data_IF_056509935292
#
_entry.id   IF_056509935292
#
_cell.length_a   1.000
_cell.length_b   1.000
_cell.length_c   1.000
_cell.angle_alpha   90.00
_cell.angle_beta   90.00
_cell.angle_gamma   90.00
#
_symmetry.space_group_name_H-M   'P 1'
#
loop_
_entity.id
_entity.type
_entity.pdbx_description
1 polymer ?
#
# COMPACT_ATOMS: atom_id res chain seq x y z
N UNK A 1 13.90 17.94 -35.55
CA UNK A 1 13.41 19.08 -34.88
C UNK A 1 13.65 18.68 -33.26
N UNK A 2 14.43 18.87 -32.53
CA UNK A 2 14.67 18.45 -31.02
C UNK A 2 14.03 19.65 -30.55
N UNK A 3 13.06 18.60 -29.76
CA UNK A 3 12.73 19.61 -28.16
C UNK A 3 13.29 18.94 -27.10
N UNK A 4 14.04 19.73 -26.69
CA UNK A 4 14.66 19.31 -25.00
C UNK A 4 13.63 20.19 -24.28
N UNK A 5 13.15 19.26 -23.21
CA UNK A 5 12.39 19.99 -22.08
C UNK A 5 13.51 20.03 -20.95
N UNK A 6 14.00 21.30 -20.45
CA UNK A 6 14.62 21.76 -19.30
C UNK A 6 13.71 21.17 -18.37
N UNK A 7 14.46 20.50 -17.56
CA UNK A 7 13.39 20.53 -16.14
C UNK A 7 14.02 21.77 -15.39
N UNK A 8 12.82 22.54 -14.63
CA UNK A 8 12.99 23.72 -13.65
C UNK A 8 12.36 23.53 -12.59
N UNK A 9 13.03 23.16 -11.39
CA UNK A 9 12.63 23.07 -9.85
C UNK A 9 12.55 24.59 -9.43
N UNK A 10 10.63 24.54 -9.35
CA UNK A 10 10.57 25.98 -8.25
C UNK A 10 10.37 26.03 -7.41
N UNK A 11 11.06 26.38 -6.16
CA UNK A 11 10.68 26.56 -4.86
C UNK A 11 9.74 27.57 -4.63
N UNK A 12 8.08 27.14 -4.28
CA UNK A 12 7.57 28.29 -3.08
C UNK A 12 7.73 28.17 -1.93
N UNK A 13 7.76 29.51 -1.72
CA UNK A 13 8.09 29.97 -0.15
C UNK A 13 6.62 30.32 0.15
N UNK A 14 5.78 29.59 0.93
CA UNK A 14 4.30 29.68 1.61
C UNK A 14 5.15 29.74 3.37
N UNK A 15 5.24 30.93 4.00
CA UNK A 15 4.91 31.42 5.28
C UNK A 15 5.31 30.96 6.41
N UNK A 16 7.29 31.62 6.05
CA UNK A 16 7.94 31.52 7.16
C UNK A 16 8.48 30.00 7.95
N UNK A 17 8.15 28.69 7.73
CA UNK A 17 8.75 27.65 8.06
C UNK A 17 8.59 26.61 7.13
N UNK A 18 10.27 26.16 6.74
CA UNK A 18 10.75 25.52 6.30
C UNK A 18 10.35 24.08 6.12
N UNK A 19 9.41 23.65 5.25
CA UNK A 19 8.69 22.40 5.19
C UNK A 19 8.99 22.05 3.74
N UNK A 20 10.60 20.95 3.16
CA UNK A 20 10.14 21.07 1.75
C UNK A 20 9.55 19.89 1.46
N UNK A 21 8.11 20.87 0.46
CA UNK A 21 7.51 19.98 -0.61
C UNK A 21 8.22 19.37 -1.48
N UNK A 22 8.43 18.28 -2.04
CA UNK A 22 8.28 17.82 -3.56
C UNK A 22 7.50 17.92 -4.02
N UNK A 23 7.16 19.16 -4.91
CA UNK A 23 5.74 19.02 -5.24
C UNK A 23 6.65 18.38 -6.89
N UNK A 24 6.44 17.17 -7.55
CA UNK A 24 6.68 16.98 -8.74
C UNK A 24 5.83 17.27 -9.49
N UNK A 25 5.94 18.79 -10.47
CA UNK A 25 5.65 19.49 -10.84
C UNK A 25 5.00 18.34 -12.31
N UNK A 26 3.57 18.68 -12.90
CA UNK A 26 2.88 18.02 -13.46
C UNK A 26 3.07 17.58 -15.23
N UNK A 27 4.88 17.02 -15.13
CA UNK A 27 5.07 16.43 -16.60
C UNK A 27 4.81 15.05 -16.72
N UNK A 28 4.13 14.29 -15.71
CA UNK A 28 3.86 13.03 -16.40
C UNK A 28 2.51 12.59 -16.56
N UNK A 29 1.32 13.67 -16.61
CA UNK A 29 0.03 13.23 -16.85
C UNK A 29 0.08 13.88 -18.19
N UNK A 30 0.06 12.78 -19.08
CA UNK A 30 0.25 12.18 -20.79
C UNK A 30 -1.34 12.63 -20.26
N UNK A 31 -2.27 13.49 -21.71
CA UNK A 31 -3.35 13.42 -21.70
C UNK A 31 -4.11 12.00 -21.87
N UNK A 32 -4.99 11.79 -20.70
CA UNK A 32 -5.86 10.71 -20.84
C UNK A 32 -5.31 9.33 -20.13
N UNK A 33 -3.79 9.15 -19.16
CA UNK A 33 -3.61 8.26 -18.55
C UNK A 33 -4.42 8.35 -16.86
N UNK A 34 -4.97 7.25 -17.13
CA UNK A 34 -5.74 6.56 -15.74
C UNK A 34 -4.79 5.80 -14.91
N UNK A 35 -4.18 6.07 -13.61
CA UNK A 35 -3.86 5.96 -12.29
C UNK A 35 -4.53 4.83 -11.48
N UNK A 36 -3.86 3.77 -11.07
CA UNK A 36 -4.74 3.07 -9.77
C UNK A 36 -3.42 3.42 -8.57
N UNK A 37 -4.05 3.27 -7.51
CA UNK A 37 -3.76 3.18 -6.34
C UNK A 37 -3.62 2.07 -5.30
N UNK A 38 -3.21 1.11 -5.58
CA UNK A 38 -3.64 -0.06 -5.00
C UNK A 38 -3.12 -0.30 -3.42
N UNK A 39 -2.86 0.54 -2.66
CA UNK A 39 -2.92 0.54 -1.66
C UNK A 39 -2.67 2.36 -0.48
N UNK A 40 -3.77 2.67 -0.41
CA UNK A 40 -4.10 3.52 0.52
C UNK A 40 -4.53 3.53 2.35
N UNK A 41 -4.09 4.54 2.45
CA UNK A 41 -5.06 4.73 3.88
C UNK A 41 -5.99 5.94 3.60
N UNK A 42 -7.05 6.15 3.96
CA UNK A 42 -7.81 6.91 3.90
C UNK A 42 -7.67 7.69 5.15
N UNK A 43 -8.05 7.15 6.04
CA UNK A 43 -7.85 7.76 7.84
C UNK A 43 -6.46 8.36 7.94
N UNK A 44 -5.33 8.35 7.06
CA UNK A 44 -4.22 9.16 7.26
C UNK A 44 -3.66 10.09 6.87
N UNK A 45 -2.80 10.99 7.13
CA UNK A 45 -2.39 12.59 6.47
C UNK A 45 -0.63 11.98 5.70
N UNK A 46 -0.30 11.14 5.91
CA UNK A 46 0.93 10.99 5.41
C UNK A 46 2.15 12.15 6.31
N UNK A 47 1.66 12.49 7.79
CA UNK A 47 2.78 13.35 8.46
C UNK A 47 2.45 12.66 10.03
N UNK A 48 1.55 12.90 10.51
CA UNK A 48 1.12 12.68 12.25
C UNK A 48 -0.34 12.05 12.03
N UNK A 49 -0.26 10.48 12.57
CA UNK A 49 -1.22 9.24 12.40
C UNK A 49 -2.38 9.46 13.42
N UNK A 50 -1.41 10.12 14.55
CA UNK A 50 -2.29 10.67 15.67
C UNK A 50 -3.39 11.67 15.79
N UNK A 51 -3.01 12.85 15.04
CA UNK A 51 -3.50 14.00 14.77
C UNK A 51 -4.63 13.34 13.66
N UNK A 52 -3.97 13.06 12.26
CA UNK A 52 -5.10 12.15 11.83
C UNK A 52 -6.18 11.46 11.91
N UNK A 53 -5.82 10.58 12.94
CA UNK A 53 -6.92 9.59 13.41
C UNK A 53 -7.69 10.40 14.20
N UNK A 54 -7.32 11.41 15.17
CA UNK A 54 -8.75 12.24 16.46
C UNK A 54 -9.30 13.31 15.06
N UNK A 55 -9.00 13.46 14.23
CA UNK A 55 -10.01 14.26 13.08
C UNK A 55 -11.11 13.45 12.73
N UNK A 56 -11.27 11.92 12.82
CA UNK A 56 -12.23 10.58 12.61
C UNK A 56 -12.89 10.14 13.70
N UNK A 57 -12.01 10.15 14.79
CA UNK A 57 -12.51 9.88 15.89
C UNK A 57 -13.97 9.49 16.65
N UNK A 58 -14.75 10.77 16.29
CA UNK A 58 -16.05 10.77 16.30
C UNK A 58 -16.89 10.16 15.53
N UNK A 59 -16.78 10.72 13.98
CA UNK A 59 -17.34 9.76 13.47
C UNK A 59 -16.31 10.20 11.59
N UNK A 60 -16.36 9.61 10.76
CA UNK A 60 -15.80 9.94 9.27
C UNK A 60 -16.22 11.67 8.94
N UNK A 61 -15.03 12.48 9.31
CA UNK A 61 -14.96 13.43 8.68
C UNK A 61 -14.76 13.70 7.32
N UNK A 62 -16.23 13.97 6.27
CA UNK A 62 -16.23 13.90 4.92
C UNK A 62 -15.51 15.10 4.56
N UNK A 63 -14.85 16.27 5.09
CA UNK A 63 -14.49 17.26 4.47
C UNK A 63 -13.43 17.03 3.88
N UNK A 64 -12.87 16.16 5.04
CA UNK A 64 -11.56 15.79 4.45
C UNK A 64 -10.87 14.81 3.22
N UNK A 65 -12.24 13.10 3.58
CA UNK A 65 -12.39 12.59 2.94
C UNK A 65 -12.41 13.13 1.43
N UNK A 66 -13.26 14.22 1.24
CA UNK A 66 -13.54 14.63 -0.27
C UNK A 66 -12.28 15.45 -0.46
N UNK A 67 -11.35 16.59 0.00
CA UNK A 67 -10.53 16.90 0.06
C UNK A 67 -9.32 15.88 -0.56
N UNK A 68 -9.19 14.97 -0.21
CA UNK A 68 -8.10 13.73 -0.57
C UNK A 68 -9.30 12.62 -1.86
N UNK A 69 -10.04 13.04 -2.05
CA UNK A 69 -11.03 12.45 -3.15
C UNK A 69 -10.40 12.92 -4.47
N UNK A 70 -10.61 14.73 -3.89
CA UNK A 70 -10.17 15.64 -5.52
C UNK A 70 -9.06 15.94 -5.78
N UNK A 71 -8.14 15.26 -4.49
CA UNK A 71 -6.46 15.12 -4.96
C UNK A 71 -6.51 14.23 -6.09
N UNK A 72 -6.85 13.04 -5.64
CA UNK A 72 -6.82 11.99 -6.67
C UNK A 72 -8.00 12.03 -8.05
N UNK A 73 -8.70 12.54 -8.05
CA UNK A 73 -9.24 13.39 -9.54
C UNK A 73 -8.57 13.84 -10.30
N UNK A 74 -8.07 14.88 -9.52
CA UNK A 74 -7.53 15.71 -10.33
C UNK A 74 -6.12 15.40 -10.65
N UNK A 75 -5.36 14.40 -10.07
CA UNK A 75 -3.99 13.52 -10.46
C UNK A 75 -4.36 12.65 -11.48
N UNK A 76 -5.69 12.16 -11.71
CA UNK A 76 -5.98 11.37 -12.88
C UNK A 76 -6.24 9.76 -12.34
N UNK A 77 -6.26 9.56 -11.05
CA UNK A 77 -6.70 8.00 -10.20
C UNK A 77 -8.53 8.33 -11.02
N UNK A 78 -8.51 6.73 -10.92
CA UNK A 78 -9.68 6.12 -11.14
C UNK A 78 -10.39 5.05 -10.29
N UNK A 79 -8.85 4.38 -9.48
CA UNK A 79 -9.51 3.76 -8.80
C UNK A 79 -8.11 3.54 -7.42
N UNK A 80 -9.20 3.30 -6.66
CA UNK A 80 -7.92 3.33 -5.51
C UNK A 80 -8.42 1.99 -4.70
N UNK A 81 -7.34 1.17 -3.78
CA UNK A 81 -7.84 0.16 -2.81
C UNK A 81 -6.89 0.13 -1.60
N UNK A 82 -7.89 0.85 -0.57
CA UNK A 82 -8.24 1.17 0.89
C UNK A 82 -7.60 0.00 1.63
N UNK A 83 -6.85 -0.04 3.00
CA UNK A 83 -6.36 -0.45 3.61
C UNK A 83 -7.06 -0.79 4.67
N UNK A 84 -8.10 -0.15 4.90
CA UNK A 84 -9.25 -0.30 6.01
C UNK A 84 -8.67 0.60 7.51
N UNK A 85 -9.14 1.03 8.20
CA UNK A 85 -9.28 1.52 9.61
C UNK A 85 -11.08 1.35 10.82
N UNK A 86 -10.81 1.36 11.67
CA UNK A 86 -11.58 1.08 12.76
C UNK A 86 -12.57 2.03 13.21
N UNK A 87 -12.52 3.41 12.39
CA UNK A 87 -13.53 4.49 12.32
C UNK A 87 -14.70 4.57 11.22
N UNK A 88 -14.03 3.71 10.03
CA UNK A 88 -15.81 3.90 8.99
C UNK A 88 -15.01 4.89 8.32
N UNK A 89 -13.26 5.73 8.37
CA UNK A 89 -13.21 6.04 6.66
C UNK A 89 -13.11 5.88 5.80
N UNK A 90 -12.43 4.37 5.45
CA UNK A 90 -12.28 3.58 4.45
C UNK A 90 -14.22 3.22 4.02
N UNK A 91 -14.84 2.75 4.41
CA UNK A 91 -16.38 3.01 4.06
C UNK A 91 -17.16 4.21 3.64
N UNK A 92 -16.66 5.53 4.57
CA UNK A 92 -17.17 6.76 3.90
C UNK A 92 -16.77 7.29 2.83
N UNK A 93 -15.49 6.83 2.73
CA UNK A 93 -14.38 7.51 1.56
C UNK A 93 -15.25 6.13 0.62
N UNK A 94 -15.94 5.27 0.31
CA UNK A 94 -15.90 4.30 -0.68
C UNK A 94 -17.62 4.85 -1.36
N UNK A 95 -17.73 5.09 -0.23
CA UNK A 95 -19.62 6.03 -0.15
C UNK A 95 -19.26 7.17 -1.27
N UNK A 96 -18.19 8.02 -1.09
CA UNK A 96 -17.93 9.53 -1.89
C UNK A 96 -17.49 9.37 -2.99
N UNK A 97 -16.72 8.01 -3.35
CA UNK A 97 -15.89 8.34 -4.40
C UNK A 97 -16.16 8.18 -5.89
N UNK A 98 -17.50 7.66 -5.91
CA UNK A 98 -18.43 7.64 -7.25
C UNK A 98 -18.42 9.69 -7.81
N UNK A 99 -18.70 10.06 -6.64
CA UNK A 99 -19.28 11.61 -7.05
C UNK A 99 -17.51 12.00 -7.66
N UNK A 100 -16.39 11.26 -7.87
CA UNK A 100 -15.27 11.90 -7.88
C UNK A 100 -14.66 11.17 -9.12
N UNK A 101 -15.58 10.14 -9.61
CA UNK A 101 -15.58 9.37 -11.21
C UNK A 101 -14.15 8.11 -9.93
N UNK A 102 -14.35 7.91 -9.40
CA UNK A 102 -13.09 6.64 -8.38
C UNK A 102 -14.11 5.49 -8.32
N UNK A 103 -13.18 3.95 -8.37
CA UNK A 103 -13.92 3.11 -8.08
C UNK A 103 -13.03 3.05 -6.50
N UNK A 104 -13.66 2.59 -5.57
CA UNK A 104 -12.66 2.76 -4.22
C UNK A 104 -13.70 1.47 -3.88
N UNK A 105 -12.66 0.51 -2.97
CA UNK A 105 -12.62 -0.63 -2.58
C UNK A 105 -12.08 -0.61 -1.39
N UNK A 106 -12.56 -1.14 -0.07
CA UNK A 106 -11.88 -1.16 1.48
C UNK A 106 -12.29 -2.68 2.16
N UNK A 107 -11.52 -3.06 2.77
CA UNK A 107 -11.81 -4.06 4.32
C UNK A 107 -12.27 -3.81 4.94
N UNK A 108 -13.37 -2.47 5.06
CA UNK A 108 -13.82 -1.90 6.20
C UNK A 108 -12.59 -1.69 7.22
N UNK A 109 -12.19 -2.77 7.70
CA UNK A 109 -11.24 -2.53 8.89
C UNK A 109 -9.94 -3.68 9.01
N UNK A 110 -8.63 -3.53 8.67
CA UNK A 110 -7.81 -4.02 8.70
C UNK A 110 -7.60 -5.14 10.64
N UNK A 111 -7.35 -6.39 10.06
CA UNK A 111 -7.73 -7.34 11.29
C UNK A 111 -5.90 -8.00 11.50
N UNK A 112 -5.64 -7.66 12.77
CA UNK A 112 -4.26 -8.13 13.49
C UNK A 112 -4.27 -8.92 14.87
N UNK A 113 -3.65 -9.90 14.85
CA UNK A 113 -2.98 -10.53 15.97
C UNK A 113 -3.50 -10.24 17.43
N UNK A 114 -3.22 -10.21 18.40
CA UNK A 114 -3.42 -9.71 19.65
C UNK A 114 -1.76 -9.76 20.06
N UNK A 115 -0.95 -8.74 20.64
CA UNK A 115 -0.04 -8.82 20.65
C UNK A 115 1.17 -8.02 19.46
N UNK A 116 0.69 -8.43 18.34
CA UNK A 116 1.34 -7.96 16.87
C UNK A 116 0.79 -6.74 16.58
N UNK A 117 1.88 -6.37 15.63
CA UNK A 117 1.82 -5.16 14.54
C UNK A 117 0.36 -5.02 14.20
N UNK A 118 -0.67 -3.53 14.34
CA UNK A 118 -1.92 -3.29 13.51
C UNK A 118 -2.77 -2.59 13.96
N UNK A 119 -2.29 -2.53 15.47
CA UNK A 119 -3.09 -2.65 16.59
C UNK A 119 -3.44 -0.48 16.62
N UNK A 120 -3.14 0.48 15.95
CA UNK A 120 -3.02 1.53 15.85
C UNK A 120 -4.60 1.86 14.77
N UNK A 121 -4.98 1.16 13.65
CA UNK A 121 -5.96 1.27 12.68
C UNK A 121 -6.88 -0.07 12.60
N UNK A 122 -6.18 -1.61 13.32
CA UNK A 122 -7.12 -2.79 12.57
C UNK A 122 -7.49 -2.53 14.01
N UNK A 123 -8.82 -4.08 14.05
CA UNK A 123 -9.60 -4.92 14.77
C UNK A 123 -8.58 -5.63 14.94
N UNK A 124 -8.60 -6.13 16.98
CA UNK A 124 -7.84 -7.27 17.61
C UNK A 124 -8.87 -8.58 17.25
N UNK A 125 -7.98 -9.43 17.26
CA UNK A 125 -8.45 -11.06 17.47
C UNK A 125 -7.55 -11.78 18.29
N UNK A 126 -7.55 -12.32 19.20
CA UNK A 126 -6.69 -13.10 19.70
C UNK A 126 -6.24 -14.59 19.57
N UNK A 127 -7.58 -15.25 18.70
CA UNK A 127 -7.66 -17.09 17.97
C UNK A 127 -8.22 -16.73 16.68
N UNK A 128 -7.97 -17.62 16.47
CA UNK A 128 -8.47 -18.47 14.82
C UNK A 128 -10.26 -18.31 14.84
N UNK A 129 -10.85 -18.35 16.42
CA UNK A 129 -12.26 -18.64 15.99
C UNK A 129 -12.63 -17.23 16.19
N UNK A 130 -12.02 -16.38 17.00
CA UNK A 130 -12.53 -14.30 16.83
C UNK A 130 -12.13 -14.20 15.74
N UNK A 131 -11.06 -14.13 15.07
CA UNK A 131 -10.57 -14.25 13.72
C UNK A 131 -11.62 -14.48 12.45
N UNK A 132 -12.22 -15.86 12.53
CA UNK A 132 -13.15 -16.13 11.67
C UNK A 132 -14.60 -15.74 11.91
N UNK A 133 -14.84 -15.16 13.53
CA UNK A 133 -16.17 -14.55 13.59
C UNK A 133 -15.87 -13.17 12.97
N UNK A 134 -14.83 -12.29 13.20
CA UNK A 134 -14.58 -10.86 12.39
C UNK A 134 -14.81 -11.01 10.80
N UNK A 135 -14.23 -12.02 10.40
CA UNK A 135 -14.24 -12.39 8.85
C UNK A 135 -15.92 -12.30 8.46
N UNK A 136 -16.64 -13.45 9.19
CA UNK A 136 -18.17 -12.88 8.82
C UNK A 136 -18.58 -12.02 9.05
N UNK A 137 -18.26 -10.96 10.20
CA UNK A 137 -18.92 -9.87 10.19
C UNK A 137 -18.62 -8.91 9.25
N UNK A 138 -17.65 -8.81 8.53
CA UNK A 138 -16.90 -8.04 7.55
C UNK A 138 -17.90 -8.37 6.29
N UNK A 139 -17.81 -9.88 6.21
CA UNK A 139 -18.93 -10.09 5.33
C UNK A 139 -20.55 -9.36 5.42
N UNK A 140 -21.25 -9.67 6.38
CA UNK A 140 -22.34 -9.07 6.72
C UNK A 140 -22.18 -7.18 6.32
N UNK A 141 -21.10 -6.62 6.88
CA UNK A 141 -20.83 -5.26 6.58
C UNK A 141 -20.54 -5.00 5.28
N UNK A 142 -20.42 -6.03 4.57
CA UNK A 142 -20.07 -5.29 3.18
C UNK A 142 -19.00 -4.74 2.86
N UNK A 143 -17.73 -5.39 3.30
CA UNK A 143 -16.31 -5.17 2.90
C UNK A 143 -16.16 -6.00 1.72
N UNK A 144 -15.55 -5.50 1.01
CA UNK A 144 -14.77 -6.09 -0.65
C UNK A 144 -13.79 -7.00 -0.71
N UNK A 145 -13.10 -7.01 0.81
CA UNK A 145 -12.15 -8.17 0.72
C UNK A 145 -11.54 -8.10 2.20
N UNK A 146 -10.68 -8.89 2.55
CA UNK A 146 -10.10 -9.38 4.25
C UNK A 146 -8.40 -8.21 3.94
N UNK A 147 -8.56 -7.80 4.58
CA UNK A 147 -6.81 -7.31 5.02
C UNK A 147 -6.05 -7.82 6.39
N UNK A 148 -5.03 -8.53 5.97
CA UNK A 148 -4.37 -9.19 7.60
C UNK A 148 -2.99 -8.42 7.85
N UNK A 149 -2.75 -8.33 9.05
CA UNK A 149 -1.34 -7.92 9.68
C UNK A 149 -0.42 -9.21 9.87
N UNK A 150 0.26 -9.58 9.21
CA UNK A 150 0.99 -10.99 9.50
C UNK A 150 2.55 -10.27 9.92
N UNK A 151 3.33 -9.57 10.03
CA UNK A 151 4.63 -9.16 10.34
C UNK A 151 4.28 -7.68 10.73
N UNK A 152 5.56 -7.47 11.46
CA UNK A 152 6.40 -6.23 11.52
C UNK A 152 6.59 -5.10 10.00
N UNK A 153 7.38 -3.94 10.49
CA UNK A 153 7.90 -2.94 9.77
C UNK A 153 9.45 -3.77 9.36
N UNK A 154 9.81 -2.68 8.51
CA UNK A 154 10.79 -2.36 8.22
C UNK A 154 11.45 -1.69 9.44
N UNK A 155 13.14 -1.98 9.66
CA UNK A 155 13.73 -1.06 10.86
C UNK A 155 14.62 -0.78 9.84
N UNK A 156 14.51 0.82 9.85
CA UNK A 156 14.84 1.72 8.95
C UNK A 156 16.49 2.15 9.77
N UNK A 157 16.72 1.97 10.86
CA UNK A 157 18.20 1.62 12.09
C UNK A 157 18.57 0.62 11.91
N UNK A 158 18.11 -0.18 11.57
CA UNK A 158 18.69 -1.50 11.70
C UNK A 158 18.26 -2.63 10.11
N UNK A 159 19.01 -2.10 9.03
CA UNK A 159 18.73 -2.64 7.95
C UNK A 159 18.59 -3.90 7.72
N UNK A 160 17.80 -4.84 7.25
CA UNK A 160 17.59 -6.02 7.27
C UNK A 160 16.69 -6.54 8.19
N UNK A 161 16.84 -6.18 9.30
CA UNK A 161 15.57 -6.18 10.35
C UNK A 161 14.22 -5.64 10.53
N UNK A 162 13.56 -6.43 10.71
CA UNK A 162 11.87 -6.07 11.29
C UNK A 162 11.48 -6.07 12.71
N UNK A 163 10.74 -4.51 12.91
CA UNK A 163 10.38 -4.63 14.06
C UNK A 163 10.03 -5.89 14.97
N UNK A 164 9.36 -6.43 14.51
CA UNK A 164 8.32 -7.64 14.63
C UNK A 164 8.81 -8.97 13.99
N UNK A 165 8.93 -10.13 14.18
CA UNK A 165 9.38 -11.33 12.99
C UNK A 165 7.43 -11.70 12.88
N UNK A 166 7.41 -12.07 11.93
CA UNK A 166 6.11 -12.66 11.03
C UNK A 166 5.51 -13.92 12.30
N UNK A 167 3.99 -13.95 11.58
CA UNK A 167 3.07 -14.82 12.40
C UNK A 167 3.68 -16.04 11.83
N UNK A 168 3.79 -17.39 13.06
CA UNK A 168 4.01 -19.08 12.84
C UNK A 168 3.10 -19.03 10.90
N UNK A 169 3.64 -19.63 10.26
CA UNK A 169 3.57 -20.42 8.90
C UNK A 169 1.87 -21.11 8.92
N UNK A 170 1.91 -21.73 10.17
CA UNK A 170 0.59 -22.32 9.88
C UNK A 170 -0.36 -21.52 10.58
N UNK A 171 -0.47 -20.54 11.35
CA UNK A 171 -1.32 -19.15 11.37
C UNK A 171 -1.50 -18.95 9.92
N UNK A 172 -0.74 -18.08 9.41
CA UNK A 172 -0.55 -17.78 8.10
C UNK A 172 -1.61 -18.28 7.41
N UNK A 173 -1.66 -19.57 7.23
CA UNK A 173 -1.86 -20.35 6.42
C UNK A 173 -3.84 -20.51 6.51
N UNK A 174 -3.78 -20.81 8.21
CA UNK A 174 -5.20 -20.44 8.34
C UNK A 174 -6.05 -19.52 8.48
N UNK A 175 -5.47 -18.36 8.31
CA UNK A 175 -6.37 -16.76 9.03
C UNK A 175 -6.53 -16.97 6.75
N UNK A 176 -5.49 -16.88 5.90
CA UNK A 176 -5.98 -17.02 4.45
C UNK A 176 -6.91 -18.06 4.04
N UNK A 177 -6.69 -19.14 4.70
CA UNK A 177 -7.57 -20.58 4.47
C UNK A 177 -9.41 -19.68 4.97
N UNK A 178 -9.47 -19.25 5.81
CA UNK A 178 -11.07 -18.71 6.60
C UNK A 178 -11.33 -17.83 5.84
N UNK A 179 -10.42 -16.96 5.41
CA UNK A 179 -11.25 -15.57 4.52
C UNK A 179 -11.29 -16.50 3.28
N UNK A 180 -10.74 -17.31 2.05
CA UNK A 180 -11.54 -17.58 1.38
C UNK A 180 -12.57 -18.44 1.44
N UNK A 181 -12.57 -19.32 2.42
CA UNK A 181 -13.79 -19.78 2.33
C UNK A 181 -15.23 -19.40 3.10
N UNK A 182 -14.72 -17.81 3.36
CA UNK A 182 -15.97 -17.19 3.32
C UNK A 182 -15.90 -16.12 1.86
N UNK A 183 -15.13 -16.54 1.09
CA UNK A 183 -15.37 -15.64 -0.40
C UNK A 183 -14.76 -14.74 -0.59
N UNK A 184 -13.64 -14.33 0.47
CA UNK A 184 -13.36 -12.95 0.50
C UNK A 184 -11.76 -13.38 -0.37
N UNK A 185 -11.14 -12.28 -1.23
CA UNK A 185 -9.97 -12.06 -1.58
C UNK A 185 -8.81 -11.69 -0.39
N UNK A 186 -7.83 -12.13 0.03
CA UNK A 186 -6.69 -11.59 0.81
C UNK A 186 -5.79 -10.75 0.71
N UNK A 187 -5.65 -9.47 0.94
CA UNK A 187 -4.60 -8.24 1.19
C UNK A 187 -3.43 -8.89 2.47
N UNK A 188 -2.57 -8.79 2.07
CA UNK A 188 -1.07 -9.07 3.41
C UNK A 188 -0.51 -8.07 3.93
N UNK A 189 -0.38 -7.56 4.88
CA UNK A 189 0.49 -6.76 4.84
C UNK A 189 1.87 -7.66 5.76
N UNK A 190 2.68 -8.01 4.74
CA UNK A 190 3.57 -8.96 4.84
C UNK A 190 5.19 -8.86 4.72
N UNK A 191 6.61 -8.72 5.35
CA UNK A 191 7.65 -8.49 5.40
C UNK A 191 8.23 -9.73 5.58
N UNK A 192 9.88 -9.91 5.32
CA UNK A 192 10.63 -11.07 5.57
C UNK A 192 10.38 -12.32 4.89
N UNK A 193 11.35 -12.40 4.09
CA UNK A 193 11.21 -13.66 3.28
C UNK A 193 10.31 -15.26 3.74
N UNK A 194 10.71 -15.02 4.96
CA UNK A 194 9.71 -16.56 5.82
C UNK A 194 7.96 -16.36 5.62
N UNK A 195 8.08 -15.18 6.25
CA UNK A 195 6.45 -14.68 5.94
C UNK A 195 6.13 -14.70 4.73
N UNK A 196 6.54 -13.86 3.85
CA UNK A 196 5.99 -13.95 2.62
C UNK A 196 5.57 -15.25 1.78
N UNK A 197 6.66 -16.11 1.61
CA UNK A 197 7.04 -17.02 1.15
C UNK A 197 5.83 -18.48 1.78
N UNK A 198 5.34 -17.80 3.22
CA UNK A 198 4.38 -19.08 3.83
C UNK A 198 2.64 -18.45 3.36
N UNK A 199 2.55 -16.80 3.54
CA UNK A 199 1.73 -16.17 2.53
C UNK A 199 0.95 -16.81 1.25
N UNK A 200 2.83 -16.77 0.25
CA UNK A 200 2.41 -17.14 -0.94
C UNK A 200 1.93 -18.80 -1.04
N UNK A 201 2.68 -19.07 -0.66
CA UNK A 201 2.24 -21.09 -0.33
C UNK A 201 0.66 -20.83 0.12
N UNK A 202 0.40 -20.05 0.91
CA UNK A 202 -0.89 -20.02 1.43
C UNK A 202 -2.15 -19.69 0.33
N UNK A 203 -2.05 -19.11 -0.14
CA UNK A 203 -2.41 -18.77 -1.66
C UNK A 203 -3.27 -17.21 -1.67
N UNK A 204 -1.86 -16.45 -0.51
CA UNK A 204 -2.61 -14.75 -0.40
C UNK A 204 -2.62 -14.15 -1.85
N UNK A 205 -3.85 -13.50 -2.06
CA UNK A 205 -4.18 -12.81 -3.32
C UNK A 205 -3.12 -11.52 -3.32
N UNK A 206 -2.66 -11.12 -2.56
CA UNK A 206 -1.57 -9.86 -2.58
C UNK A 206 -1.03 -9.74 -1.11
N UNK A 207 0.47 -9.83 -1.36
CA UNK A 207 1.39 -9.02 -0.41
C UNK A 207 1.65 -7.94 -0.71
N UNK A 208 1.67 -6.93 0.24
CA UNK A 208 2.13 -5.53 0.40
C UNK A 208 3.23 -5.61 1.32
N UNK A 209 4.07 -4.12 0.86
CA UNK A 209 5.43 -3.61 1.21
C UNK A 209 6.58 -5.05 0.72
N UNK A 210 6.40 -6.55 1.21
CA UNK A 210 7.38 -7.48 0.66
C UNK A 210 8.65 -6.93 0.87
N UNK A 211 9.18 -6.27 2.34
CA UNK A 211 10.09 -5.94 2.39
C UNK A 211 11.51 -7.42 2.83
N UNK A 212 12.74 -6.91 2.50
CA UNK A 212 13.88 -8.47 2.61
C UNK A 212 13.23 -9.55 2.06
N UNK A 213 12.90 -9.57 0.69
CA UNK A 213 12.76 -11.30 0.16
C UNK A 213 13.66 -11.52 -0.27
N UNK A 214 13.99 -12.94 -0.25
CA UNK A 214 14.83 -14.10 -0.81
C UNK A 214 14.60 -14.32 -2.30
N UNK A 215 15.20 -15.28 -2.77
CA UNK A 215 15.21 -15.70 -3.98
C UNK A 215 13.63 -16.73 -3.70
N UNK A 216 13.74 -17.46 -2.74
CA UNK A 216 12.81 -18.35 -2.74
C UNK A 216 11.47 -18.01 -2.39
N UNK A 217 11.49 -16.87 -1.67
CA UNK A 217 9.67 -16.06 -1.68
C UNK A 217 9.67 -15.44 -2.99
N UNK A 218 10.01 -14.33 -4.00
CA UNK A 218 9.86 -14.60 -5.30
C UNK A 218 9.20 -15.37 -5.92
N UNK A 219 9.84 -16.59 -6.35
CA UNK A 219 9.56 -17.88 -6.62
C UNK A 219 8.18 -18.18 -6.43
N UNK A 220 8.06 -18.19 -4.57
CA UNK A 220 7.00 -19.09 -4.42
C UNK A 220 5.56 -17.67 -4.74
N UNK A 221 5.85 -16.31 -4.33
CA UNK A 221 5.13 -15.48 -5.31
C UNK A 221 4.69 -15.11 -6.42
N UNK A 222 5.64 -15.83 -7.56
CA UNK A 222 5.72 -16.16 -8.61
C UNK A 222 4.28 -17.03 -9.38
N UNK A 223 5.37 -18.35 -8.49
CA UNK A 223 3.99 -19.59 -8.77
C UNK A 223 3.05 -19.76 -8.86
N UNK A 224 2.40 -19.03 -7.32
CA UNK A 224 0.76 -18.93 -6.54
C UNK A 224 0.21 -17.59 -7.33
N UNK A 225 0.88 -16.60 -8.23
CA UNK A 225 0.13 -15.95 -8.56
C UNK A 225 -0.21 -15.18 -8.17
N UNK A 226 0.19 -14.49 -6.79
CA UNK A 226 0.77 -13.50 -5.81
C UNK A 226 0.71 -12.29 -6.24
N UNK A 227 -0.03 -11.25 -6.14
CA UNK A 227 0.24 -9.96 -6.77
C UNK A 227 1.28 -9.13 -5.53
N UNK A 228 2.36 -8.75 -5.89
CA UNK A 228 2.88 -7.59 -5.02
C UNK A 228 2.83 -6.44 -5.24
N UNK A 229 2.88 -5.65 -4.23
CA UNK A 229 2.30 -4.36 -4.38
C UNK A 229 3.68 -3.62 -3.38
N UNK A 230 4.26 -3.51 -3.56
CA UNK A 230 5.49 -2.73 -3.04
C UNK A 230 6.14 -2.06 -2.17
N UNK A 231 5.03 -1.16 -2.74
CA UNK A 231 4.97 0.08 -1.62
C UNK A 231 6.38 1.24 -1.71
N UNK A 232 6.87 1.32 -3.11
CA UNK A 232 8.59 1.54 -3.03
C UNK A 232 8.65 3.42 -2.36
N UNK A 233 7.36 3.89 -2.31
CA UNK A 233 6.56 4.99 -2.20
C UNK A 233 7.40 5.41 -0.59
N UNK A 234 7.01 4.47 0.46
CA UNK A 234 7.47 4.22 1.90
C UNK A 234 8.65 4.40 2.11
N UNK A 235 9.64 4.23 1.05
CA UNK A 235 11.02 4.33 1.16
C UNK A 235 11.85 5.42 0.51
N UNK A 236 10.99 5.67 -0.68
CA UNK A 236 11.47 6.62 -1.90
C UNK A 236 11.28 8.25 -1.19
N UNK A 237 10.17 8.22 -0.32
CA UNK A 237 9.58 9.84 0.33
C UNK A 237 10.68 9.59 1.45
N UNK A 238 11.02 8.75 1.99
CA UNK A 238 12.18 9.33 3.26
C UNK A 238 13.52 10.00 2.78
N UNK A 239 14.47 10.04 1.14
CA UNK A 239 15.29 10.69 0.61
C UNK A 239 14.89 11.97 1.76
N UNK A 240 16.24 12.16 1.74
CA UNK A 240 15.96 13.83 2.18
C UNK A 240 15.60 14.63 3.10
N UNK A 241 14.58 13.43 3.89
CA UNK A 241 13.90 13.61 4.92
C UNK A 241 14.44 14.11 6.37
N UNK A 242 15.59 13.63 6.57
CA UNK A 242 16.48 13.79 7.80
C UNK A 242 16.18 12.88 8.98
N UNK A 243 14.86 11.95 8.92
CA UNK A 243 14.66 10.80 9.94
C UNK A 243 15.26 9.57 10.43
N UNK A 244 15.43 9.01 9.08
CA UNK A 244 16.76 8.24 9.02
C UNK A 244 18.05 8.35 8.35
N UNK A 245 19.20 7.81 8.88
CA UNK A 245 20.04 7.79 7.97
C UNK A 245 20.16 7.22 6.35
N UNK A 246 20.38 8.65 5.42
CA UNK A 246 20.25 8.33 4.02
C UNK A 246 21.36 6.67 3.53
N UNK A 247 22.00 6.91 4.29
CA UNK A 247 22.96 5.33 3.86
C UNK A 247 21.43 4.43 3.69
N UNK A 248 20.75 4.28 4.94
CA UNK A 248 20.09 3.01 5.20
C UNK A 248 18.70 3.11 4.67
N UNK A 249 18.43 4.40 3.91
CA UNK A 249 17.40 4.45 3.16
C UNK A 249 17.86 4.22 1.90
N UNK A 250 18.59 4.59 1.31
CA UNK A 250 19.69 4.49 0.13
C UNK A 250 19.48 2.97 -0.12
N UNK A 251 20.25 2.45 0.89
CA UNK A 251 20.36 0.42 0.76
C UNK A 251 19.19 0.06 0.97
N UNK A 252 18.15 0.26 1.72
CA UNK A 252 16.56 -0.76 1.69
C UNK A 252 16.12 0.32 -0.07
N UNK A 253 15.87 0.62 -0.50
CA UNK A 253 15.68 0.91 -1.67
C UNK A 253 16.32 0.53 -2.65
N UNK A 254 17.46 0.42 -2.71
CA UNK A 254 18.28 -0.38 -3.69
C UNK A 254 17.73 -2.30 -3.61
N UNK A 255 17.87 -2.35 -2.79
CA UNK A 255 17.67 -3.69 -2.25
C UNK A 255 15.80 -4.30 -2.84
N UNK A 256 15.20 -3.24 -2.28
CA UNK A 256 13.99 -3.48 -2.68
C UNK A 256 13.53 -2.87 -4.58
N UNK A 257 14.26 -2.60 -4.82
CA UNK A 257 14.18 -2.10 -6.42
C UNK A 257 14.59 -3.42 -7.24
N UNK A 258 15.62 -3.90 -6.98
CA UNK A 258 16.17 -5.46 -6.95
C UNK A 258 15.69 -6.43 -7.29
N UNK A 259 14.73 -6.52 -6.05
CA UNK A 259 14.00 -7.65 -5.94
C UNK A 259 12.48 -7.27 -6.54
N UNK A 260 11.92 -5.99 -6.86
CA UNK A 260 10.90 -5.86 -7.88
C UNK A 260 11.61 -6.02 -9.20
N UNK A 261 12.29 -5.80 -9.76
CA UNK A 261 13.38 -6.13 -11.10
C UNK A 261 12.89 -7.68 -11.31
N UNK A 262 13.45 -8.37 -10.35
CA UNK A 262 13.60 -10.05 -10.15
C UNK A 262 12.41 -10.39 -10.37
N UNK A 263 11.54 -10.23 -9.45
CA UNK A 263 10.22 -10.68 -9.47
C UNK A 263 9.53 -10.47 -10.83
N UNK A 264 9.68 -9.24 -11.28
CA UNK A 264 9.23 -8.65 -12.81
C UNK A 264 9.51 -10.02 -13.96
N UNK A 265 11.10 -9.93 -13.76
CA UNK A 265 11.88 -11.24 -14.88
C UNK A 265 11.46 -12.63 -14.27
N UNK A 266 10.83 -13.58 -13.38
CA UNK A 266 10.21 -14.44 -13.40
C UNK A 266 8.79 -14.20 -14.01
N UNK A 267 8.10 -13.47 -14.49
CA UNK A 267 6.74 -13.13 -14.64
C UNK A 267 5.76 -12.88 -13.53
N UNK A 268 5.81 -12.56 -12.83
CA UNK A 268 5.89 -12.05 -11.43
C UNK A 268 4.42 -10.84 -11.84
N UNK A 269 3.54 -10.83 -10.51
CA UNK A 269 2.23 -9.20 -10.40
C UNK A 269 3.00 -8.56 -10.05
N UNK A 270 2.94 -7.41 -10.93
CA UNK A 270 3.36 -6.15 -10.23
C UNK A 270 2.10 -4.90 -9.70
N UNK A 271 1.66 -4.81 -8.88
CA UNK A 271 0.81 -3.69 -8.82
C UNK A 271 1.15 -2.15 -8.35
N UNK A 272 0.90 -0.95 -8.96
CA UNK A 272 1.37 0.32 -7.95
C UNK A 272 0.50 0.20 -6.89
N UNK A 273 1.04 0.67 -5.54
CA UNK A 273 0.84 1.27 -4.27
C UNK A 273 1.02 2.16 -3.57
N UNK A 274 1.30 3.01 -2.61
CA UNK A 274 1.74 4.68 -2.53
C UNK A 274 2.17 4.18 -1.08
N UNK A 275 1.14 3.16 -0.02
CA UNK A 275 0.79 3.15 1.09
C UNK A 275 0.08 4.62 1.52
N UNK A 276 -0.05 5.97 0.55
CA UNK A 276 -0.84 6.62 1.00
C UNK A 276 -1.59 7.23 2.37
N UNK A 277 -0.92 7.77 3.31
CA UNK A 277 -1.11 8.43 4.34
C UNK A 277 0.16 7.93 5.18
N UNK A 278 1.03 7.08 5.21
CA UNK A 278 2.12 6.77 5.73
C UNK A 278 3.18 7.53 5.69
N UNK A 279 3.81 7.18 7.13
CA UNK A 279 4.61 8.88 7.32
C UNK A 279 5.39 8.92 5.92
N UNK A 280 5.42 10.36 5.60
CA UNK A 280 6.01 10.72 4.29
C UNK A 280 5.47 10.61 3.21
N UNK A 281 4.11 10.13 2.87
CA UNK A 281 3.46 9.54 2.12
C UNK A 281 2.50 10.46 1.92
N UNK A 282 2.35 11.45 0.88
CA UNK A 282 1.03 11.80 0.85
C UNK A 282 -0.01 11.83 -0.39
N UNK A 283 -1.32 11.96 0.06
CA UNK A 283 -2.64 11.13 -0.84
C UNK A 283 -2.37 11.57 -2.34
N UNK A 284 -2.74 10.53 -3.31
CA UNK A 284 -2.13 11.00 -4.50
C UNK A 284 -0.77 11.61 -5.24
N UNK A 285 0.11 10.83 -4.29
CA UNK A 285 1.21 10.97 -4.61
C UNK A 285 1.80 9.94 -6.25
N UNK A 286 2.31 10.50 -6.74
CA UNK A 286 2.94 9.93 -8.41
C UNK A 286 4.32 9.15 -7.68
N UNK A 287 4.86 9.01 -6.70
CA UNK A 287 6.45 8.58 -6.55
C UNK A 287 6.23 7.34 -6.63
N UNK A 288 5.29 6.37 -6.42
CA UNK A 288 5.64 4.97 -6.66
C UNK A 288 5.82 4.44 -8.43
N UNK A 289 5.12 5.13 -8.96
CA UNK A 289 4.77 5.61 -10.58
C UNK A 289 6.37 5.97 -10.94
N UNK A 290 6.78 7.19 -10.60
CA UNK A 290 8.40 7.39 -10.62
C UNK A 290 9.32 6.20 -10.25
N UNK A 291 9.00 5.94 -9.07
CA UNK A 291 10.07 4.71 -8.62
C UNK A 291 10.14 3.73 -10.04
N UNK A 292 9.25 3.32 -10.27
CA UNK A 292 8.89 1.33 -11.02
C UNK A 292 9.51 2.56 -12.53
N UNK A 293 9.65 3.63 -13.09
CA UNK A 293 9.79 4.16 -14.06
C UNK A 293 11.49 4.23 -13.85
N UNK A 294 11.89 4.62 -13.06
CA UNK A 294 13.49 4.42 -12.55
C UNK A 294 14.18 2.68 -13.27
N UNK A 295 13.00 2.22 -12.55
CA UNK A 295 13.53 0.47 -12.64
C UNK A 295 13.27 -0.47 -14.29
N UNK A 296 12.48 0.37 -14.55
CA UNK A 296 11.43 -0.34 -15.99
C UNK A 296 11.87 0.62 -17.28
N UNK A 297 11.78 1.49 -17.08
CA UNK A 297 11.88 2.89 -17.86
C UNK A 297 10.38 2.67 -18.83
N UNK A 298 10.78 2.98 -20.04
CA UNK A 298 8.96 2.77 -20.55
C UNK A 298 8.14 1.52 -20.54
N UNK A 299 8.85 0.85 -20.42
CA UNK A 299 7.87 -0.75 -20.02
C UNK A 299 7.93 -0.84 -18.74
N UNK A 300 7.40 0.27 -18.05
CA UNK A 300 6.93 0.06 -16.47
C UNK A 300 5.41 0.06 -16.54
N UNK A 301 4.47 0.52 -17.63
CA UNK A 301 3.47 0.42 -17.45
C UNK A 301 2.74 -0.65 -18.19
N UNK A 302 3.10 -0.78 -19.03
CA UNK A 302 3.17 -2.34 -19.52
C UNK A 302 3.42 -3.61 -18.29
N UNK A 303 4.23 -3.43 -17.41
CA UNK A 303 4.50 -4.69 -16.40
C UNK A 303 3.44 -4.63 -15.46
N UNK A 304 3.33 -3.48 -14.97
CA UNK A 304 1.95 -3.01 -13.77
C UNK A 304 0.68 -3.29 -14.34
N UNK A 305 -0.07 -2.92 -15.60
CA UNK A 305 -1.36 -2.96 -16.32
C UNK A 305 -1.65 -4.66 -15.85
N UNK A 306 -0.78 -5.66 -15.63
CA UNK A 306 -1.41 -6.95 -15.31
C UNK A 306 -1.98 -7.41 -14.10
N UNK A 307 -0.87 -6.77 -12.81
CA UNK A 307 -1.32 -6.42 -11.44
C UNK A 307 -2.01 -6.28 -11.31
N UNK A 308 -2.02 -4.55 -12.12
CA UNK A 308 -3.44 -4.04 -11.84
C UNK A 308 -5.03 -4.60 -12.29
N UNK A 309 -5.07 -5.41 -12.80
CA UNK A 309 -6.01 -5.88 -13.64
C UNK A 309 -6.45 -7.00 -12.62
N UNK A 310 -5.37 -7.88 -11.86
CA UNK A 310 -5.49 -8.86 -11.01
C UNK A 310 -6.28 -8.18 -9.83
N UNK A 311 -5.58 -7.24 -9.36
CA UNK A 311 -6.25 -6.46 -7.80
C UNK A 311 -7.60 -6.12 -8.47
N UNK A 312 -7.55 -5.71 -9.53
CA UNK A 312 -9.47 -4.77 -9.94
C UNK A 312 -10.42 -6.16 -9.76
N UNK A 313 -9.99 -7.29 -10.61
CA UNK A 313 -10.81 -8.50 -10.69
C UNK A 313 -11.12 -9.33 -9.51
N UNK A 314 -9.96 -9.41 -8.51
CA UNK A 314 -9.95 -10.06 -7.45
C UNK A 314 -10.39 -9.11 -6.15
N UNK A 315 -10.31 -7.69 -5.98
CA UNK A 315 -10.86 -7.44 -4.83
C UNK A 315 -12.07 -6.23 -5.01
N UNK A 316 -13.02 -6.99 -5.52
CA UNK A 316 -14.38 -5.95 -5.87
C UNK A 316 -15.45 -6.67 -4.98
#
# INVERSE_FOLDING_TARGET
>A
MIYGGRETVRFLRLDGKKKPFYYIEKTFIEDGTMYCDCHIHMVLDGFDWRTAIAAHREAPNGKIIRANLERYRAAGFTYLREGGDRWGVGAAARALAPEYGIRLVTPLSPLYMAGHYGGFIGMRFEDLRQYAGLVRQHRRDGADFIKIMISGLMDFDRPGELTEEGLPPEQIRELIHIAHEEGFAVMAHANGARTVRAAARAGVDSVEHGAYLDSEALHAMAENGTVWVPTLSTIGNLRGRGRFSEASVRQILASAQENVHRFASLGGLLAPGTDAGAWAVPHAGLTEYALFQEIFGDASRQILQRGQQEIQGKFS
#
